data_IF_384619069845
#
_entry.id   IF_384619069845
#
_cell.length_a   1.000
_cell.length_b   1.000
_cell.length_c   1.000
_cell.angle_alpha   90.00
_cell.angle_beta   90.00
_cell.angle_gamma   90.00
#
_symmetry.space_group_name_H-M   'P 1'
#
loop_
_entity.id
_entity.type
_entity.pdbx_description
1 polymer ?
#
# COMPACT_ATOMS: atom_id res chain seq x y z
N UNK A 1 0.49 -12.24 1.13
CA UNK A 1 1.83 -11.49 1.65
C UNK A 1 1.55 -9.97 0.97
N UNK A 2 1.23 -9.48 -0.17
CA UNK A 2 0.94 -8.11 -0.58
C UNK A 2 -0.14 -7.54 0.31
N UNK A 3 -1.72 -8.15 0.63
CA UNK A 3 -2.51 -7.79 1.00
C UNK A 3 -2.21 -7.07 2.91
N UNK A 4 -0.96 -7.94 3.56
CA UNK A 4 -0.04 -7.64 4.62
C UNK A 4 0.34 -6.09 4.56
N UNK A 5 0.75 -6.07 3.75
CA UNK A 5 1.46 -4.48 3.35
C UNK A 5 0.64 -3.51 2.97
N UNK A 6 -0.65 -4.15 2.17
CA UNK A 6 -1.63 -3.05 1.92
C UNK A 6 -2.09 -2.70 3.58
N UNK A 7 -2.82 -3.82 4.07
CA UNK A 7 -3.25 -3.31 5.39
C UNK A 7 -2.28 -2.98 6.34
N UNK A 8 -1.15 -3.11 6.46
CA UNK A 8 -0.06 -2.02 7.32
C UNK A 8 0.10 -0.62 6.94
N UNK A 9 0.34 -0.52 5.51
CA UNK A 9 0.10 0.94 5.29
C UNK A 9 -1.44 1.96 5.38
N UNK A 10 -2.53 0.80 5.03
CA UNK A 10 -3.62 1.71 5.79
C UNK A 10 -3.50 1.68 7.46
N UNK A 11 -3.14 0.80 7.95
CA UNK A 11 -3.39 1.02 9.24
C UNK A 11 -1.98 2.31 9.59
N UNK A 12 -1.24 3.01 8.97
CA UNK A 12 -0.14 3.68 9.46
C UNK A 12 1.70 3.40 9.96
N UNK A 13 1.32 2.01 10.09
CA UNK A 13 2.38 0.96 10.43
C UNK A 13 3.50 0.96 9.48
N UNK A 14 3.32 1.38 8.70
CA UNK A 14 4.09 1.03 6.96
C UNK A 14 4.47 2.39 6.19
N UNK A 15 4.79 2.94 5.50
CA UNK A 15 5.25 3.18 4.10
C UNK A 15 5.50 2.48 2.95
N UNK A 16 5.04 2.71 1.92
CA UNK A 16 5.32 1.93 0.83
C UNK A 16 6.90 1.71 0.57
N UNK A 17 7.04 2.76 0.88
CA UNK A 17 8.96 2.63 0.62
C UNK A 17 9.83 1.27 1.89
N UNK A 18 9.04 0.92 2.33
CA UNK A 18 9.53 -0.06 3.48
C UNK A 18 8.91 -1.51 2.71
N UNK A 19 8.18 -1.74 1.88
CA UNK A 19 7.55 -2.67 0.92
C UNK A 19 9.01 -3.17 -0.22
N UNK A 20 8.98 -4.81 0.29
CA UNK A 20 10.19 -5.11 -0.62
C UNK A 20 9.81 -4.91 -2.35
N UNK A 21 10.81 -4.45 -3.10
CA UNK A 21 10.85 -4.00 -4.67
C UNK A 21 9.48 -5.14 -5.11
N UNK A 22 10.29 -6.76 -5.46
CA UNK A 22 9.13 -7.56 -5.67
C UNK A 22 7.74 -7.17 -5.51
N UNK A 23 7.35 -6.80 -4.67
CA UNK A 23 5.80 -6.77 -4.13
C UNK A 23 4.82 -4.64 -4.13
N UNK A 24 6.22 -3.77 -4.85
CA UNK A 24 5.77 -2.74 -4.34
C UNK A 24 5.07 -2.31 -6.09
N UNK A 25 4.86 -3.21 -7.13
CA UNK A 25 4.23 -2.91 -7.98
C UNK A 25 2.71 -3.35 -7.85
N UNK A 26 2.31 -4.49 -7.08
CA UNK A 26 1.50 -5.42 -6.04
C UNK A 26 0.87 -4.49 -5.64
N UNK A 27 1.61 -4.26 -4.54
CA UNK A 27 0.76 -3.20 -3.58
C UNK A 27 0.74 -2.24 -3.92
N UNK A 28 0.95 -1.43 -4.78
CA UNK A 28 0.37 -0.22 -5.50
C UNK A 28 -0.80 -0.42 -6.55
N UNK A 29 -0.59 -1.20 -6.77
CA UNK A 29 -2.40 -1.52 -7.48
C UNK A 29 -3.02 -1.75 -6.60
N UNK A 30 -2.94 -2.59 -5.62
CA UNK A 30 -3.55 -2.85 -4.85
C UNK A 30 -4.67 -1.53 -4.00
N UNK A 31 -3.75 -0.28 -3.54
CA UNK A 31 -3.86 0.35 -2.60
C UNK A 31 -4.87 1.26 -3.85
N UNK A 32 -3.83 1.31 -5.14
CA UNK A 32 -4.79 2.40 -6.20
C UNK A 32 -6.64 1.62 -6.10
N UNK A 33 -6.44 0.44 -6.51
CA UNK A 33 -7.71 -0.58 -6.71
C UNK A 33 -9.11 0.10 -5.23
N UNK A 34 -8.28 0.52 -3.84
CA UNK A 34 -8.76 0.57 -3.17
C UNK A 34 -9.41 2.37 -3.05
N UNK A 35 -9.00 3.38 -4.07
CA UNK A 35 -8.79 4.38 -3.93
C UNK A 35 -7.98 4.61 -2.81
N UNK A 36 -6.81 4.19 -2.58
CA UNK A 36 -5.47 4.96 -1.64
C UNK A 36 -4.68 5.64 -2.21
N UNK A 37 -4.25 6.51 -1.85
CA UNK A 37 -2.39 6.80 -2.10
C UNK A 37 -1.57 5.73 -1.82
N UNK A 38 -0.10 6.27 -1.75
CA UNK A 38 0.79 5.72 -1.22
C UNK A 38 1.04 5.12 0.57
N UNK A 39 0.14 6.35 0.75
CA UNK A 39 0.00 6.49 2.56
C UNK A 39 -1.03 5.36 3.39
N UNK A 40 -2.00 5.00 1.98
CA UNK A 40 -2.71 4.28 2.51
C UNK A 40 -4.04 5.20 2.82
N UNK A 41 -3.84 6.84 2.74
CA UNK A 41 -5.42 7.65 2.47
C UNK A 41 -5.78 7.55 1.11
N UNK A 42 -7.49 8.13 1.11
CA UNK A 42 -8.02 8.17 0.30
C UNK A 42 -7.07 9.51 -0.93
N UNK A 43 -7.41 8.96 -2.38
CA UNK A 43 -7.22 10.03 -3.55
C UNK A 43 -8.24 10.38 -3.47
N UNK A 44 -8.52 12.14 -3.34
CA UNK A 44 -9.46 13.04 -4.21
C UNK A 44 -9.35 13.02 -5.91
#
# INVERSE_FOLDING_TARGET
MVALYVALIIAGRRTFNQVPAKFKAAVKADLEALGLDENGNPVD
#
